data_IF_281923908815
#
_entry.id   IF_281923908815
#
_cell.length_a   1.000
_cell.length_b   1.000
_cell.length_c   1.000
_cell.angle_alpha   90.00
_cell.angle_beta   90.00
_cell.angle_gamma   90.00
#
_symmetry.space_group_name_H-M   'P 1'
#
loop_
_entity.id
_entity.type
_entity.pdbx_description
1 polymer ?
#
# COMPACT_ATOMS: atom_id res chain seq x y z
N UNK A 1 -15.50 9.15 1.57
CA UNK A 1 -16.78 9.49 2.06
C UNK A 1 -16.93 9.75 3.34
N UNK A 2 -16.89 9.30 4.63
CA UNK A 2 -16.93 9.86 6.07
C UNK A 2 -15.35 10.78 6.48
N UNK A 3 -15.13 10.74 6.06
CA UNK A 3 -13.58 11.47 6.15
C UNK A 3 -13.90 13.03 5.73
N UNK A 4 -14.05 12.47 4.34
CA UNK A 4 -14.68 13.93 3.70
C UNK A 4 -15.88 14.99 4.26
N UNK A 5 -16.68 14.54 4.73
CA UNK A 5 -18.33 14.47 5.31
C UNK A 5 -17.82 15.38 6.50
N UNK A 6 -16.80 14.89 7.47
CA UNK A 6 -16.29 15.31 8.72
C UNK A 6 -15.52 16.65 8.16
N UNK A 7 -14.72 16.44 7.31
CA UNK A 7 -14.27 17.55 6.90
C UNK A 7 -14.78 19.10 6.90
N UNK A 8 -16.41 19.29 6.85
CA UNK A 8 -17.07 20.39 6.74
C UNK A 8 -16.86 21.15 7.97
N UNK A 9 -17.12 19.98 8.84
CA UNK A 9 -17.07 20.38 10.64
C UNK A 9 -16.31 20.21 11.52
N UNK A 10 -14.88 19.55 10.92
CA UNK A 10 -13.74 19.41 11.59
C UNK A 10 -12.83 19.80 11.16
N UNK A 11 -12.35 20.16 9.99
CA UNK A 11 -11.48 19.99 9.51
C UNK A 11 -9.74 19.79 10.43
N UNK A 12 -9.86 20.75 10.81
CA UNK A 12 -8.65 20.40 12.02
C UNK A 12 -8.20 18.93 12.43
N UNK A 13 -9.27 18.06 12.60
CA UNK A 13 -9.11 17.08 12.87
C UNK A 13 -9.70 15.44 12.17
N UNK A 14 -9.29 16.40 10.85
CA UNK A 14 -9.33 15.25 9.85
C UNK A 14 -8.48 14.93 8.99
N UNK A 15 -8.32 13.99 8.73
CA UNK A 15 -6.83 13.60 6.74
C UNK A 15 -7.69 13.27 6.21
N UNK A 16 -6.99 13.94 4.40
CA UNK A 16 -7.05 13.83 3.44
C UNK A 16 -7.46 12.10 2.88
N UNK A 17 -8.19 11.80 1.93
CA UNK A 17 -7.75 10.68 1.75
C UNK A 17 -6.59 9.94 1.67
N UNK A 18 -6.51 8.81 1.91
CA UNK A 18 -5.55 7.88 2.59
C UNK A 18 -5.43 6.93 1.07
N UNK A 19 -4.34 5.80 0.75
CA UNK A 19 -4.43 4.86 0.22
C UNK A 19 -5.77 4.15 0.25
N UNK A 20 -6.33 4.05 1.12
CA UNK A 20 -7.79 3.36 1.37
C UNK A 20 -8.47 2.10 0.07
N UNK A 21 -7.27 1.61 -0.43
CA UNK A 21 -7.48 0.14 -0.94
C UNK A 21 -6.80 -0.55 -0.19
N UNK A 22 -7.27 -2.03 -0.33
CA UNK A 22 -6.91 -3.04 0.62
C UNK A 22 -5.64 -4.01 -0.60
N UNK A 23 -4.59 -3.67 -1.03
CA UNK A 23 -4.01 -3.87 -2.30
C UNK A 23 -3.20 -5.53 -1.54
N UNK A 24 -3.46 -6.59 -1.95
CA UNK A 24 -2.72 -8.07 -1.53
C UNK A 24 -2.24 -8.42 -3.23
N UNK A 25 -1.10 -9.27 -2.55
CA UNK A 25 -0.36 -10.22 -3.61
C UNK A 25 -0.46 -11.25 -2.92
N UNK A 26 -0.70 -12.56 -3.64
CA UNK A 26 -0.75 -14.33 -3.66
C UNK A 26 -0.21 -14.68 -4.29
N UNK A 27 0.81 -15.54 -3.84
CA UNK A 27 1.59 -16.73 -4.74
C UNK A 27 1.05 -17.92 -3.62
N UNK A 28 1.21 -19.03 -4.66
CA UNK A 28 0.79 -20.33 -4.43
C UNK A 28 1.69 -21.15 -5.07
N UNK A 29 2.17 -22.34 -4.51
CA UNK A 29 3.02 -23.43 -5.46
C UNK A 29 3.21 -24.25 -4.18
N UNK A 30 4.11 -25.33 -4.95
CA UNK A 30 4.67 -26.53 -3.84
C UNK A 30 6.44 -26.38 -4.15
N UNK A 31 7.03 -26.30 -2.44
CA UNK A 31 8.18 -26.25 -2.05
C UNK A 31 9.07 -27.40 -2.43
N UNK A 32 9.95 -26.74 -3.30
CA UNK A 32 10.50 -28.30 -4.70
C UNK A 32 11.53 -29.14 -3.55
N UNK A 33 11.86 -28.72 -2.44
CA UNK A 33 12.86 -29.62 -1.27
C UNK A 33 11.69 -30.41 -0.56
N UNK A 34 10.20 -29.71 -0.08
CA UNK A 34 9.85 -30.25 0.83
C UNK A 34 8.47 -30.95 -0.26
N UNK A 35 8.32 -30.97 -1.37
CA UNK A 35 7.42 -31.20 -1.79
C UNK A 35 5.52 -30.71 -1.06
N UNK A 36 5.84 -30.10 0.10
CA UNK A 36 4.87 -29.12 0.18
C UNK A 36 4.10 -28.25 -0.01
N UNK A 37 2.55 -27.99 -0.18
CA UNK A 37 2.35 -26.62 -0.42
C UNK A 37 2.47 -25.30 0.40
N UNK A 38 2.42 -24.03 -0.76
CA UNK A 38 2.72 -23.06 0.33
C UNK A 38 1.71 -21.95 -0.27
N UNK A 39 1.46 -20.95 0.58
CA UNK A 39 0.59 -20.19 0.41
C UNK A 39 1.24 -18.83 0.74
N UNK A 40 1.58 -17.65 0.07
CA UNK A 40 2.36 -16.03 0.09
C UNK A 40 1.31 -15.34 0.26
N UNK A 41 0.78 -14.58 1.17
CA UNK A 41 0.26 -13.51 0.75
C UNK A 41 0.74 -11.88 1.71
N UNK A 42 0.33 -11.22 1.26
CA UNK A 42 0.95 -9.86 1.45
C UNK A 42 0.11 -8.50 1.34
N UNK A 43 -0.36 -7.67 2.33
CA UNK A 43 -0.91 -6.63 2.21
C UNK A 43 -0.04 -6.37 1.80
N UNK A 44 0.05 -5.18 1.26
CA UNK A 44 0.70 -3.70 0.49
C UNK A 44 0.30 -2.43 1.19
N UNK A 45 1.34 -1.97 2.07
CA UNK A 45 0.76 -0.46 2.75
C UNK A 45 0.63 0.30 1.61
N UNK A 46 0.54 1.87 1.74
CA UNK A 46 0.72 2.91 0.74
C UNK A 46 0.77 4.49 1.52
N UNK A 47 0.27 5.10 0.75
CA UNK A 47 0.29 6.56 1.32
C UNK A 47 -0.95 7.16 2.21
N UNK A 48 -0.30 7.56 3.40
CA UNK A 48 -1.64 8.34 4.89
C UNK A 48 -1.88 9.58 3.96
N UNK A 49 -2.78 9.88 3.96
CA UNK A 49 -3.71 11.52 3.82
C UNK A 49 -3.03 12.45 4.42
N UNK A 50 -2.32 14.04 3.91
CA UNK A 50 -2.09 14.86 4.38
C UNK A 50 -3.36 15.14 5.60
N UNK A 51 -2.56 15.48 6.89
CA UNK A 51 -2.88 16.11 7.72
C UNK A 51 -2.93 17.94 8.29
N UNK A 52 -4.10 18.18 8.69
CA UNK A 52 -4.19 19.57 9.33
C UNK A 52 -2.56 20.18 9.86
N UNK A 53 -1.82 19.47 10.34
CA UNK A 53 -0.41 20.19 11.11
C UNK A 53 0.22 19.23 10.60
N UNK A 54 0.45 18.21 9.55
CA UNK A 54 1.87 17.70 9.15
C UNK A 54 1.03 16.42 7.88
N UNK A 55 2.81 16.04 7.13
CA UNK A 55 2.66 15.53 6.07
C UNK A 55 1.74 13.89 6.13
N UNK A 56 1.47 13.16 5.29
CA UNK A 56 1.04 12.22 5.76
C UNK A 56 2.41 11.50 5.46
N UNK A 57 1.72 9.68 6.71
CA UNK A 57 2.80 8.89 6.56
C UNK A 57 3.00 8.17 5.36
N UNK A 58 4.20 7.79 5.09
CA UNK A 58 4.79 7.23 3.74
C UNK A 58 4.90 5.90 4.32
N UNK A 59 4.12 4.74 3.28
CA UNK A 59 4.39 3.47 2.95
C UNK A 59 4.00 2.68 4.42
N UNK A 60 2.97 3.28 4.58
CA UNK A 60 2.25 2.79 5.83
C UNK A 60 0.68 1.70 5.87
N UNK A 61 0.87 0.90 6.87
CA UNK A 61 -0.82 0.33 6.89
C UNK A 61 -1.96 1.23 7.37
N UNK A 62 -2.86 1.78 6.76
CA UNK A 62 -3.77 2.82 7.00
C UNK A 62 -5.54 2.45 6.91
N UNK A 63 -5.98 2.71 7.79
CA UNK A 63 -7.37 2.59 8.52
C UNK A 63 -7.80 1.35 8.42
N UNK A 64 -7.81 0.78 7.19
CA UNK A 64 -8.30 -0.84 6.96
C UNK A 64 -7.23 -2.01 7.20
N UNK A 65 -6.09 -1.59 6.59
CA UNK A 65 -4.81 -2.54 7.12
C UNK A 65 -3.93 -2.38 8.17
N UNK A 66 -3.52 -3.16 9.40
CA UNK A 66 -2.83 -3.44 10.13
C UNK A 66 -2.28 -4.31 10.70
N UNK A 67 -0.94 -4.63 9.32
CA UNK A 67 -0.22 -5.52 9.46
C UNK A 67 1.38 -5.38 9.83
N UNK A 68 2.23 -6.14 10.23
CA UNK A 68 3.65 -5.53 10.10
C UNK A 68 3.78 -6.38 8.47
N UNK A 69 4.68 -5.81 8.32
CA UNK A 69 6.04 -6.48 6.65
C UNK A 69 6.41 -7.56 7.06
N UNK A 70 6.34 -8.17 6.27
CA UNK A 70 7.11 -9.78 6.02
C UNK A 70 8.63 -9.38 5.75
N UNK A 71 9.65 -9.52 6.66
CA UNK A 71 11.08 -9.10 6.48
C UNK A 71 11.32 -9.99 5.30
N UNK A 72 12.60 -8.90 4.29
CA UNK A 72 12.41 -10.07 3.16
C UNK A 72 13.04 -11.26 3.18
N UNK A 73 14.60 -11.30 4.49
CA UNK A 73 15.26 -12.58 4.32
C UNK A 73 14.58 -13.91 5.27
N UNK A 74 13.55 -13.42 5.47
CA UNK A 74 12.32 -14.65 6.29
C UNK A 74 11.49 -14.95 4.54
N UNK A 75 11.17 -14.10 3.58
CA UNK A 75 10.36 -14.28 2.85
C UNK A 75 11.37 -15.25 1.66
N UNK A 76 12.54 -14.88 1.10
CA UNK A 76 13.31 -15.26 0.61
C UNK A 76 13.41 -16.72 1.22
N UNK A 77 13.71 -17.12 2.33
CA UNK A 77 13.91 -18.03 2.86
C UNK A 77 12.76 -19.27 3.20
N UNK A 78 11.78 -18.38 3.16
CA UNK A 78 10.21 -20.00 2.97
C UNK A 78 10.23 -19.85 1.66
N UNK A 79 9.81 -18.83 0.87
CA UNK A 79 9.51 -19.04 -0.36
C UNK A 79 9.99 -19.18 -1.47
N UNK A 80 10.02 -19.54 -3.01
CA UNK A 80 10.82 -19.57 -4.06
C UNK A 80 10.44 -18.26 -4.40
N UNK A 81 10.70 -16.91 -3.88
CA UNK A 81 10.83 -15.90 -4.64
C UNK A 81 11.90 -14.73 -4.08
N UNK A 82 11.91 -13.51 -4.73
CA UNK A 82 13.19 -12.91 -4.67
C UNK A 82 12.93 -11.72 -4.89
N UNK A 83 13.16 -10.44 -3.32
CA UNK A 83 12.90 -9.37 -3.91
C UNK A 83 14.15 -8.70 -4.70
N UNK A 84 13.56 -7.87 -5.62
CA UNK A 84 14.81 -7.20 -6.12
C UNK A 84 14.34 -5.79 -5.95
N UNK A 85 13.57 -5.25 -5.82
CA UNK A 85 12.88 -3.62 -5.00
C UNK A 85 12.34 -3.83 -3.68
N UNK A 86 12.59 -2.43 -3.25
CA UNK A 86 11.21 -2.45 -2.03
C UNK A 86 11.72 -1.13 -2.10
N UNK A 87 11.02 -0.23 -2.31
CA UNK A 87 10.95 1.33 -2.01
C UNK A 87 9.60 2.23 -2.34
N UNK A 88 10.16 3.25 -1.47
CA UNK A 88 9.16 4.60 -1.43
C UNK A 88 9.21 4.55 -3.13
N UNK A 89 7.97 5.26 -3.70
CA UNK A 89 7.59 5.96 -5.37
C UNK A 89 7.65 7.59 -4.62
N UNK A 90 8.36 7.79 -5.83
CA UNK A 90 8.29 9.62 -5.54
C UNK A 90 7.46 10.05 -6.50
N UNK A 91 6.70 11.03 -5.88
CA UNK A 91 5.61 11.83 -6.63
C UNK A 91 4.58 11.20 -6.20
N UNK A 92 4.03 10.36 -5.78
CA UNK A 92 2.86 9.63 -5.76
C UNK A 92 1.89 10.02 -4.59
N UNK A 93 2.72 10.96 -3.86
CA UNK A 93 1.73 11.94 -2.36
C UNK A 93 1.00 12.51 -3.12
N UNK A 94 -0.44 12.96 -2.77
CA UNK A 94 -1.17 14.15 -3.14
C UNK A 94 -0.33 15.34 -2.69
N UNK A 95 -0.27 16.21 -3.68
CA UNK A 95 0.26 17.64 -3.34
C UNK A 95 -0.38 18.71 -2.54
N UNK A 96 0.11 19.52 -1.19
CA UNK A 96 -0.82 20.56 -0.65
C UNK A 96 0.31 21.14 0.46
N UNK A 97 -0.06 22.00 1.38
CA UNK A 97 0.73 22.44 2.62
C UNK A 97 1.24 21.52 2.94
N UNK A 98 0.42 20.10 3.73
CA UNK A 98 1.14 19.22 4.11
C UNK A 98 0.64 18.24 3.17
N UNK A 99 1.25 17.28 2.36
CA UNK A 99 1.48 16.31 1.25
C UNK A 99 0.99 15.07 1.88
N UNK A 100 -0.02 14.16 1.36
CA UNK A 100 -0.11 13.04 1.35
C UNK A 100 1.43 12.09 1.25
N UNK A 101 0.95 10.93 1.91
CA UNK A 101 1.92 9.82 1.83
C UNK A 101 2.70 9.27 0.87
N UNK A 102 3.79 8.68 0.53
CA UNK A 102 4.25 8.30 -0.90
C UNK A 102 3.73 6.75 -0.66
N UNK A 103 3.44 5.84 -1.50
CA UNK A 103 3.21 4.60 -1.95
C UNK A 103 4.56 3.70 -2.10
N UNK A 104 4.69 2.47 -1.98
CA UNK A 104 5.22 1.84 -2.00
C UNK A 104 5.30 1.04 -3.19
N UNK A 105 6.61 0.87 -3.54
CA UNK A 105 6.98 -0.13 -5.23
C UNK A 105 7.45 -1.25 -4.43
N UNK A 106 7.42 -2.67 -4.88
CA UNK A 106 7.89 -4.42 -4.31
C UNK A 106 8.05 -4.81 -5.85
N UNK A 107 9.17 -5.01 -6.36
CA UNK A 107 9.83 -6.35 -7.07
C UNK A 107 9.70 -7.34 -7.06
N UNK A 108 8.86 -8.68 -7.42
CA UNK A 108 8.97 -9.52 -6.55
C UNK A 108 9.42 -10.64 -8.05
N UNK A 109 10.53 -11.43 -7.76
CA UNK A 109 10.74 -12.45 -8.70
C UNK A 109 10.42 -13.93 -8.24
N UNK A 110 9.41 -14.66 -9.13
CA UNK A 110 9.82 -16.13 -8.97
C UNK A 110 10.99 -16.98 -9.22
N UNK A 111 11.33 -17.59 -8.72
CA UNK A 111 12.25 -18.32 -8.91
C UNK A 111 11.88 -19.56 -9.17
N UNK A 112 10.59 -19.92 -9.53
CA UNK A 112 10.28 -21.22 -10.18
C UNK A 112 8.69 -20.97 -10.56
N UNK A 113 8.41 -22.08 -10.99
CA UNK A 113 7.09 -21.68 -11.08
C UNK A 113 5.75 -21.79 -10.39
N UNK A 114 4.72 -20.71 -10.38
CA UNK A 114 4.07 -20.46 -9.23
C UNK A 114 2.87 -19.78 -9.67
N UNK A 115 1.87 -20.16 -9.21
CA UNK A 115 0.30 -19.41 -9.39
C UNK A 115 0.69 -17.96 -8.59
N UNK A 116 0.06 -17.31 -9.55
CA UNK A 116 0.18 -15.21 -8.88
C UNK A 116 -1.68 -15.25 -9.33
N UNK A 117 -1.94 -14.41 -8.17
CA UNK A 117 -3.04 -13.56 -7.97
C UNK A 117 -3.10 -11.80 -7.27
N UNK A 118 -3.52 -11.64 -7.58
CA UNK A 118 -3.49 -9.80 -7.05
C UNK A 118 -4.99 -9.75 -6.92
N UNK A 119 -4.99 -8.92 -5.77
CA UNK A 119 -6.72 -7.90 -4.93
C UNK A 119 -6.07 -6.44 -5.27
N UNK A 120 -6.28 -5.67 -5.95
CA UNK A 120 -6.64 -4.12 -5.88
C UNK A 120 -7.44 -3.19 -6.62
N UNK A 121 -7.59 -2.27 -5.57
CA UNK A 121 -8.55 -1.24 -6.33
C UNK A 121 -7.74 0.49 -6.85
N UNK A 122 -8.82 1.47 -6.52
CA UNK A 122 -8.24 2.46 -7.21
C UNK A 122 -7.03 3.20 -8.15
N UNK A 123 -7.55 1.81 -9.66
CA UNK A 123 -6.74 2.42 -10.78
C UNK A 123 -7.43 3.21 -11.29
N UNK A 124 -8.55 3.82 -11.68
CA UNK A 124 -9.27 4.97 -12.21
C UNK A 124 -9.81 6.13 -11.29
N UNK A 125 -10.25 5.81 -9.97
CA UNK A 125 -9.88 7.07 -8.54
C UNK A 125 -9.45 7.13 -7.80
N UNK A 126 -8.24 7.91 -8.17
CA UNK A 126 -7.50 8.40 -7.03
C UNK A 126 -8.49 9.35 -5.57
N UNK A 127 -7.30 9.01 -3.96
CA UNK A 127 -7.79 9.60 -3.30
C UNK A 127 -7.49 10.91 -3.53
N UNK A 128 -8.49 11.90 -2.60
CA UNK A 128 -9.27 13.28 -2.93
C UNK A 128 -8.04 13.63 -1.80
N UNK A 129 -7.99 15.41 -2.23
CA UNK A 129 -7.21 16.11 -1.28
C UNK A 129 -8.43 16.82 -0.28
N UNK A 130 -8.27 17.38 1.01
CA UNK A 130 -9.08 18.27 1.21
C UNK A 130 -9.26 19.97 1.02
N UNK A 131 -9.99 20.48 1.38
CA UNK A 131 -10.41 21.88 0.91
C UNK A 131 -9.58 22.15 -0.50
N UNK A 132 -10.31 21.33 -1.68
CA UNK A 132 -10.08 21.28 -3.10
C UNK A 132 -7.98 21.48 -3.87
N UNK A 133 -7.97 20.44 -2.71
CA UNK A 133 -6.63 20.39 -2.82
C UNK A 133 -6.39 19.11 -3.91
N UNK A 134 -5.02 18.82 -4.41
CA UNK A 134 -5.09 18.10 -5.63
C UNK A 134 -4.78 16.53 -4.74
N UNK A 135 -5.40 15.69 -5.60
CA UNK A 135 -5.61 14.15 -5.47
C UNK A 135 -3.96 13.34 -5.38
N UNK A 136 -3.77 12.24 -4.63
CA UNK A 136 -2.49 11.76 -5.05
C UNK A 136 -2.63 10.58 -6.13
N UNK A 137 -1.45 9.67 -6.82
CA UNK A 137 -1.58 9.12 -7.41
C UNK A 137 -2.99 8.08 -7.25
N UNK A 138 -3.08 7.23 -8.47
CA UNK A 138 -3.56 6.00 -8.46
C UNK A 138 -2.71 4.77 -8.48
N UNK A 139 -3.84 3.76 -8.09
CA UNK A 139 -3.27 2.36 -7.83
C UNK A 139 -2.63 1.54 -9.13
#
# INVERSE_FOLDING_TARGET
>A
AILGALSQVIPERVVAASNGATTAIIFGGTKALSGRDFVYIEALGGGMGGRASKDGMDGVQVHITNTSNLPIESMEMEYPLRVLRYELVPDTGGPGKYRGGLSIRKDIQALKPVLFSAHSDRHRIPPWGLKNKLSGGCG
#
